data_IF_328577836008
#
_entry.id   IF_328577836008
#
_cell.length_a   1.000
_cell.length_b   1.000
_cell.length_c   1.000
_cell.angle_alpha   90.00
_cell.angle_beta   90.00
_cell.angle_gamma   90.00
#
_symmetry.space_group_name_H-M   'P 1'
#
loop_
_entity.id
_entity.type
_entity.pdbx_description
1 polymer ?
#
# COMPACT_ATOMS: atom_id res chain seq x y z
N UNK A 1 15.47 -25.24 0.98
CA UNK A 1 14.28 -25.06 2.08
C UNK A 1 13.66 -23.05 2.02
N UNK A 2 12.36 -23.58 1.62
CA UNK A 2 11.48 -22.14 1.80
C UNK A 2 11.90 -21.57 2.93
N UNK A 3 12.49 -20.26 2.57
CA UNK A 3 12.48 -19.23 4.11
C UNK A 3 11.38 -18.64 4.45
N UNK A 4 11.18 -18.95 5.70
CA UNK A 4 9.72 -18.45 6.23
C UNK A 4 10.06 -17.18 6.41
N UNK A 5 8.89 -15.93 6.13
CA UNK A 5 8.68 -14.47 5.45
C UNK A 5 9.06 -14.18 7.04
N UNK A 6 9.61 -13.45 7.28
CA UNK A 6 9.55 -12.75 8.45
C UNK A 6 9.12 -11.75 9.20
N UNK A 7 8.08 -10.49 7.99
CA UNK A 7 6.54 -10.12 7.60
C UNK A 7 5.79 -10.95 8.31
N UNK A 8 5.11 -12.06 8.60
CA UNK A 8 4.36 -13.05 8.32
C UNK A 8 2.89 -13.18 8.39
N UNK A 9 2.12 -12.21 9.32
CA UNK A 9 0.99 -11.40 9.33
C UNK A 9 0.60 -10.50 8.50
N UNK A 10 -0.67 -9.87 8.03
CA UNK A 10 -1.52 -9.01 7.73
C UNK A 10 -1.20 -7.60 8.68
N UNK A 11 -1.55 -7.87 10.05
CA UNK A 11 -1.29 -7.00 11.13
C UNK A 11 0.18 -6.36 10.87
N UNK A 12 1.52 -7.58 10.68
CA UNK A 12 2.83 -6.83 10.64
C UNK A 12 2.75 -5.91 9.44
N UNK A 13 2.27 -6.56 8.37
CA UNK A 13 3.03 -5.85 7.36
C UNK A 13 2.15 -4.51 7.34
N UNK A 14 0.86 -4.34 7.89
CA UNK A 14 0.19 -2.96 7.15
C UNK A 14 1.28 -1.87 8.87
N UNK A 15 1.33 -2.25 9.84
CA UNK A 15 1.91 -1.19 10.44
C UNK A 15 3.14 -1.40 10.22
N UNK A 16 3.88 -1.57 9.73
CA UNK A 16 5.49 -1.71 8.47
C UNK A 16 4.94 -0.41 7.68
N UNK A 17 3.70 -0.64 6.92
CA UNK A 17 3.59 -0.08 5.83
C UNK A 17 2.92 1.32 5.94
N UNK A 18 2.65 1.48 7.55
CA UNK A 18 2.53 2.93 7.97
C UNK A 18 3.06 3.61 8.64
N UNK A 19 4.34 3.30 8.84
CA UNK A 19 5.58 4.02 9.15
C UNK A 19 6.60 4.28 8.00
N UNK A 20 5.97 4.04 6.48
CA UNK A 20 6.40 4.47 5.51
C UNK A 20 6.41 6.01 5.84
N UNK A 21 5.13 6.36 6.33
CA UNK A 21 4.15 7.95 6.24
C UNK A 21 5.24 8.64 7.49
N UNK A 22 6.42 8.23 8.12
CA UNK A 22 6.86 8.41 9.26
C UNK A 22 8.70 8.27 9.72
N UNK A 23 8.89 8.28 8.39
CA UNK A 23 10.80 8.11 8.06
C UNK A 23 10.71 6.89 8.62
N UNK A 24 10.90 5.77 7.96
CA UNK A 24 11.18 3.90 8.72
C UNK A 24 12.10 3.63 8.93
N UNK A 25 12.65 3.38 10.24
CA UNK A 25 13.90 3.20 10.94
C UNK A 25 14.39 1.58 11.39
N UNK A 26 15.41 1.38 11.13
CA UNK A 26 15.75 -0.03 11.71
C UNK A 26 15.14 0.12 12.92
N UNK A 27 15.03 0.59 14.03
CA UNK A 27 14.74 0.40 15.27
C UNK A 27 13.09 1.09 15.50
N UNK A 28 12.52 0.90 14.67
CA UNK A 28 10.92 1.36 14.89
C UNK A 28 10.34 -0.08 14.08
N UNK A 29 11.15 -1.07 12.64
CA UNK A 29 10.92 -2.02 12.67
C UNK A 29 11.39 -3.37 14.07
N UNK A 30 12.47 -3.14 14.43
CA UNK A 30 12.54 -3.66 15.48
C UNK A 30 11.54 -3.94 17.06
N UNK A 31 11.28 -2.59 17.11
CA UNK A 31 9.71 -2.20 17.97
C UNK A 31 8.64 -2.88 18.09
N UNK A 32 7.87 -2.32 16.51
CA UNK A 32 6.70 -3.61 15.81
C UNK A 32 6.97 -4.66 15.98
N UNK A 33 7.75 -5.23 15.94
CA UNK A 33 8.25 -6.95 15.11
C UNK A 33 7.88 -7.51 16.78
N UNK A 34 8.33 -6.92 17.82
CA UNK A 34 8.42 -7.17 19.09
C UNK A 34 7.08 -7.50 19.47
N UNK A 35 6.44 -6.24 19.33
CA UNK A 35 5.15 -5.86 19.62
C UNK A 35 4.00 -6.86 19.23
N UNK A 36 4.29 -7.27 18.10
CA UNK A 36 3.22 -7.78 16.85
C UNK A 36 3.48 -9.21 17.48
N UNK A 37 5.01 -9.90 17.38
CA UNK A 37 5.34 -11.27 17.57
C UNK A 37 5.65 -11.41 19.49
N UNK A 38 5.80 -10.57 20.26
CA UNK A 38 6.46 -11.07 21.51
C UNK A 38 8.16 -11.67 21.17
N UNK A 39 8.71 -11.66 20.14
CA UNK A 39 10.29 -12.24 19.66
C UNK A 39 10.62 -11.22 19.16
N UNK A 40 12.35 -11.72 19.35
CA UNK A 40 13.42 -10.83 18.25
C UNK A 40 13.27 -10.64 17.15
N UNK A 41 13.42 -9.55 16.17
CA UNK A 41 13.61 -10.19 14.45
C UNK A 41 14.69 -10.44 14.20
N UNK A 42 14.79 -10.64 13.42
CA UNK A 42 16.62 -10.82 12.63
C UNK A 42 17.56 -10.37 12.85
N UNK A 43 18.69 -10.68 13.42
CA UNK A 43 19.86 -10.05 13.54
C UNK A 43 20.13 -8.85 12.77
N UNK A 44 19.92 -9.15 11.31
CA UNK A 44 20.85 -8.00 11.12
C UNK A 44 19.21 -7.42 10.07
N UNK A 45 19.39 -6.04 10.19
CA UNK A 45 18.14 -5.13 9.72
C UNK A 45 18.60 -4.07 8.85
N UNK A 46 18.72 -3.79 7.71
CA UNK A 46 19.43 -2.67 6.99
C UNK A 46 17.82 -1.82 6.16
N UNK A 47 17.95 -0.81 6.28
CA UNK A 47 17.07 0.30 5.96
C UNK A 47 17.81 0.69 4.97
N UNK A 48 17.04 0.86 3.88
CA UNK A 48 17.61 1.92 2.39
C UNK A 48 16.28 2.83 1.95
N UNK A 49 16.64 4.06 2.06
CA UNK A 49 15.40 5.07 1.55
C UNK A 49 16.05 5.92 0.18
N UNK A 50 14.71 5.78 -0.70
CA UNK A 50 14.81 5.66 -2.14
C UNK A 50 15.31 7.24 -2.11
N UNK A 51 15.53 8.27 -1.19
CA UNK A 51 16.12 9.65 -1.33
C UNK A 51 17.63 9.36 -1.12
N UNK A 52 18.43 8.28 -0.51
CA UNK A 52 19.62 8.64 -0.92
C UNK A 52 20.28 7.91 -2.08
N UNK A 53 19.33 7.48 -3.04
CA UNK A 53 20.04 7.08 -4.23
C UNK A 53 19.01 7.82 -5.50
N UNK A 54 18.49 9.74 -4.85
CA UNK A 54 18.14 10.56 -6.03
C UNK A 54 19.51 11.13 -6.79
N UNK A 55 19.27 10.99 -7.96
CA UNK A 55 20.34 11.66 -8.64
C UNK A 55 19.90 13.56 -8.70
N UNK A 56 20.61 14.35 -7.97
CA UNK A 56 20.54 15.77 -7.82
C UNK A 56 20.23 16.15 -9.04
N UNK A 57 21.02 15.86 -10.60
CA UNK A 57 20.48 16.39 -11.42
C UNK A 57 19.62 15.96 -12.60
N UNK A 58 18.47 15.05 -12.09
CA UNK A 58 17.16 14.47 -13.00
C UNK A 58 16.22 15.19 -12.07
N UNK A 59 14.93 15.46 -13.09
CA UNK A 59 13.43 15.72 -12.73
C UNK A 59 12.96 14.68 -11.80
N UNK A 60 12.93 15.43 -10.63
CA UNK A 60 12.24 14.27 -9.35
C UNK A 60 10.77 13.74 -9.88
N UNK A 61 10.66 12.53 -9.90
CA UNK A 61 9.30 12.15 -10.12
C UNK A 61 8.28 12.20 -9.09
N UNK A 62 8.81 12.95 -8.32
CA UNK A 62 7.94 12.69 -6.72
C UNK A 62 7.68 11.10 -6.12
N UNK A 63 8.81 10.35 -6.63
CA UNK A 63 8.71 8.68 -6.34
C UNK A 63 9.54 8.64 -4.65
N UNK A 64 8.56 8.23 -3.69
CA UNK A 64 8.97 7.53 -2.18
C UNK A 64 9.16 6.60 -1.92
N UNK A 65 9.96 5.72 -1.32
CA UNK A 65 9.77 4.16 -0.74
C UNK A 65 11.17 3.77 0.09
N UNK A 66 10.86 3.08 0.43
CA UNK A 66 12.04 2.20 1.40
C UNK A 66 12.18 0.86 1.55
N UNK A 67 13.31 0.53 1.50
CA UNK A 67 13.37 -1.23 1.13
C UNK A 67 14.17 -1.65 2.40
N UNK A 68 13.59 -3.24 2.91
CA UNK A 68 13.85 -3.43 4.34
C UNK A 68 14.73 -4.77 3.90
N UNK A 69 15.51 -4.80 4.57
CA UNK A 69 16.48 -6.25 3.93
C UNK A 69 16.99 -6.82 5.54
N UNK A 70 16.41 -7.77 5.66
CA UNK A 70 16.64 -9.26 6.98
C UNK A 70 17.59 -9.73 6.50
N UNK A 71 18.26 -9.97 7.44
CA UNK A 71 19.50 -11.22 7.44
C UNK A 71 19.60 -12.00 8.69
N UNK A 72 20.01 -13.18 8.64
CA UNK A 72 19.94 -14.21 9.82
C UNK A 72 20.24 -15.21 9.17
N UNK A 73 21.74 -15.66 9.26
CA UNK A 73 22.21 -16.41 8.27
C UNK A 73 21.81 -17.92 9.22
N UNK A 74 21.86 -18.02 10.39
CA UNK A 74 22.10 -19.29 11.20
C UNK A 74 20.03 -19.46 11.35
N UNK A 75 19.00 -18.66 10.87
CA UNK A 75 17.99 -18.92 10.88
C UNK A 75 17.51 -18.95 9.29
N UNK A 76 18.28 -19.02 8.63
CA UNK A 76 18.80 -19.19 7.09
C UNK A 76 17.89 -18.10 5.96
N UNK A 77 18.15 -16.70 7.06
CA UNK A 77 16.98 -15.48 6.04
C UNK A 77 17.93 -14.26 5.42
N UNK A 78 17.61 -14.71 4.52
CA UNK A 78 17.64 -13.42 3.45
C UNK A 78 16.73 -12.41 2.63
N UNK A 79 16.04 -11.42 3.48
CA UNK A 79 14.95 -11.22 2.47
C UNK A 79 14.69 -9.71 2.65
N UNK A 80 14.45 -9.32 1.32
CA UNK A 80 14.49 -7.95 1.29
C UNK A 80 12.68 -7.88 1.12
N UNK A 81 12.14 -6.65 1.37
CA UNK A 81 10.83 -5.90 1.36
C UNK A 81 10.88 -4.70 0.52
N UNK A 82 10.24 -3.87 0.11
CA UNK A 82 10.01 -3.27 -0.70
C UNK A 82 9.16 -2.94 -1.14
N UNK A 83 8.79 -1.16 0.11
CA UNK A 83 7.72 -0.85 0.19
C UNK A 83 7.76 0.32 -0.18
N UNK A 84 6.70 0.87 -1.92
CA UNK A 84 6.70 2.11 -2.42
C UNK A 84 5.64 2.52 -1.44
N UNK A 85 5.47 4.61 -1.36
CA UNK A 85 5.02 4.94 -0.42
C UNK A 85 3.93 5.10 -1.58
N UNK A 86 2.69 5.40 -0.80
CA UNK A 86 1.12 5.95 -1.64
C UNK A 86 1.26 7.52 -1.10
N UNK A 87 0.08 7.96 -2.11
CA UNK A 87 0.25 9.31 -1.79
C UNK A 87 -0.51 9.90 -0.81
N UNK A 88 -0.20 10.80 0.02
CA UNK A 88 -0.57 11.60 1.16
C UNK A 88 -1.59 12.41 0.78
N UNK A 89 -2.94 12.30 1.80
CA UNK A 89 -4.23 12.96 1.95
C UNK A 89 -4.43 14.60 1.74
N UNK A 90 -3.27 15.11 1.90
CA UNK A 90 -3.13 16.64 1.83
C UNK A 90 -1.77 17.26 1.63
N UNK A 91 -1.29 17.92 0.62
CA UNK A 91 -0.14 19.24 0.75
C UNK A 91 -0.93 20.14 1.75
N UNK A 92 -0.50 20.44 2.27
CA UNK A 92 -0.60 21.73 2.94
C UNK A 92 -0.22 22.90 2.16
N UNK A 93 -1.26 23.52 1.88
CA UNK A 93 -1.61 24.93 1.24
C UNK A 93 -2.08 24.60 -0.48
N UNK A 94 -2.76 23.84 -1.08
CA UNK A 94 -3.65 23.93 -2.30
C UNK A 94 -4.92 23.61 -1.65
N UNK A 95 -6.33 24.85 -1.90
CA UNK A 95 -7.49 24.68 -1.79
C UNK A 95 -7.97 23.81 -3.20
N UNK A 96 -7.43 22.76 -3.45
CA UNK A 96 -7.72 21.84 -4.42
C UNK A 96 -8.16 20.39 -3.84
N UNK A 97 -9.14 19.98 -4.49
CA UNK A 97 -9.68 18.47 -4.42
C UNK A 97 -8.65 17.58 -3.48
N UNK A 98 -8.90 16.18 -2.52
CA UNK A 98 -8.14 15.63 -2.22
C UNK A 98 -7.19 15.04 -2.92
N UNK A 99 -5.94 15.28 -2.71
CA UNK A 99 -4.84 15.10 -3.30
C UNK A 99 -4.53 13.57 -3.61
N UNK A 100 -4.97 12.13 -3.06
CA UNK A 100 -4.98 11.14 -3.59
C UNK A 100 -5.84 10.87 -4.84
N UNK A 101 -6.82 11.65 -5.03
CA UNK A 101 -8.15 11.52 -6.10
C UNK A 101 -7.50 12.29 -7.41
N UNK A 102 -6.32 13.34 -7.14
CA UNK A 102 -5.30 13.40 -8.03
C UNK A 102 -4.10 12.84 -8.61
N UNK A 103 -4.30 12.36 -7.56
CA UNK A 103 -2.88 11.32 -7.55
C UNK A 103 -3.48 9.95 -8.49
N UNK A 104 -4.12 9.61 -8.14
CA UNK A 104 -5.13 8.68 -8.80
C UNK A 104 -5.40 9.11 -10.31
N UNK A 105 -5.65 10.17 -10.97
CA UNK A 105 -5.54 11.10 -11.90
C UNK A 105 -4.27 10.88 -12.39
N UNK A 106 -3.34 11.35 -11.60
CA UNK A 106 -1.79 11.27 -12.34
C UNK A 106 -1.21 9.97 -12.33
N UNK A 107 -2.00 8.72 -11.68
CA UNK A 107 -2.27 7.40 -12.27
C UNK A 107 -1.96 6.91 -13.65
N UNK A 108 -2.98 7.94 -14.38
CA UNK A 108 -3.51 7.93 -15.81
C UNK A 108 -2.94 9.07 -16.95
N UNK A 109 -2.25 9.81 -16.16
CA UNK A 109 -1.40 11.23 -17.05
C UNK A 109 -0.46 11.06 -17.32
N UNK A 110 0.57 9.97 -17.06
CA UNK A 110 2.05 10.13 -17.29
C UNK A 110 3.40 10.06 -16.29
N UNK A 111 2.26 11.08 -14.77
CA UNK A 111 3.46 11.32 -13.77
C UNK A 111 3.59 9.24 -13.42
N UNK A 112 2.46 8.11 -13.89
CA UNK A 112 3.31 7.52 -12.94
C UNK A 112 4.11 6.41 -13.63
N UNK A 113 4.65 6.65 -15.09
CA UNK A 113 5.59 5.47 -15.71
C UNK A 113 7.19 6.64 -14.98
N UNK A 114 7.48 7.57 -14.44
CA UNK A 114 8.90 7.95 -13.91
C UNK A 114 8.53 7.18 -12.58
N UNK A 115 7.47 7.22 -12.27
CA UNK A 115 7.38 6.77 -10.44
C UNK A 115 7.56 5.68 -10.98
N UNK A 116 7.22 4.61 -11.48
CA UNK A 116 7.02 3.48 -11.95
C UNK A 116 8.50 3.17 -11.89
N UNK A 117 9.46 3.82 -13.31
CA UNK A 117 10.87 3.83 -13.40
C UNK A 117 11.66 3.34 -12.45
N UNK A 118 11.81 4.82 -11.13
CA UNK A 118 12.27 5.46 -10.09
C UNK A 118 12.16 3.88 -9.18
N UNK A 119 10.84 3.43 -8.59
CA UNK A 119 10.64 2.39 -7.95
C UNK A 119 11.59 0.92 -8.46
N UNK A 120 11.27 1.08 -9.64
CA UNK A 120 11.46 -0.51 -10.46
C UNK A 120 13.48 -0.19 -10.22
N UNK A 121 13.72 0.84 -10.76
CA UNK A 121 15.86 1.47 -10.50
C UNK A 121 15.80 1.17 -8.68
N UNK A 122 15.46 1.41 -7.95
CA UNK A 122 15.43 1.63 -6.54
C UNK A 122 15.43 0.64 -6.40
N UNK A 123 14.38 -0.14 -6.66
CA UNK A 123 14.49 -2.12 -6.41
C UNK A 123 16.33 -2.30 -7.17
N UNK A 124 16.42 -2.13 -8.22
CA UNK A 124 17.19 -2.84 -8.81
C UNK A 124 19.02 -2.79 -8.11
N UNK A 125 19.03 -1.45 -7.40
CA UNK A 125 20.19 -0.70 -6.92
C UNK A 125 20.66 -1.75 -5.63
N UNK A 126 19.49 -1.64 -4.96
CA UNK A 126 19.39 -1.87 -3.71
C UNK A 126 19.61 -3.33 -3.44
N UNK A 127 18.99 -3.97 -4.91
CA UNK A 127 19.59 -5.79 -4.92
C UNK A 127 20.30 -6.20 -5.52
N UNK A 128 21.25 -5.35 -6.16
CA UNK A 128 22.89 -4.90 -6.35
C UNK A 128 23.35 -5.03 -5.65
N UNK A 129 23.22 -3.97 -4.25
CA UNK A 129 24.27 -3.77 -3.26
C UNK A 129 24.10 -4.82 -2.19
N UNK A 130 23.21 -5.48 -2.78
CA UNK A 130 22.71 -6.32 -1.02
C UNK A 130 23.71 -7.76 -1.90
N UNK A 131 23.42 -8.35 -3.03
CA UNK A 131 23.66 -8.99 -3.50
C UNK A 131 25.11 -9.21 -3.29
N UNK A 132 25.56 -7.86 -3.91
CA UNK A 132 27.43 -8.10 -3.79
C UNK A 132 28.08 -7.87 -2.91
N UNK A 133 27.18 -7.73 -1.81
CA UNK A 133 28.06 -7.72 -0.50
C UNK A 133 27.77 -8.47 0.21
N UNK A 134 26.78 -9.59 0.08
CA UNK A 134 26.74 -11.21 0.48
C UNK A 134 27.79 -11.72 -0.24
N UNK A 135 28.15 -11.63 -1.68
CA UNK A 135 28.97 -12.64 -2.37
C UNK A 135 30.47 -12.41 -1.84
N UNK A 136 30.16 -11.07 -1.66
CA UNK A 136 31.90 -10.44 -1.01
C UNK A 136 31.90 -11.32 0.09
N UNK A 137 31.19 -11.52 1.19
CA UNK A 137 31.02 -12.55 2.47
C UNK A 137 30.77 -14.28 2.16
N UNK A 138 30.95 -14.22 0.82
CA UNK A 138 30.69 -16.32 0.37
C UNK A 138 29.37 -16.63 0.85
N UNK A 139 28.29 -15.72 1.24
CA UNK A 139 26.98 -16.28 1.52
C UNK A 139 26.33 -16.76 0.34
N UNK A 140 25.79 -17.81 0.86
CA UNK A 140 24.89 -18.76 -0.25
C UNK A 140 23.48 -18.42 0.10
N UNK A 141 22.83 -17.54 1.01
CA UNK A 141 21.30 -18.13 1.27
C UNK A 141 20.86 -16.81 0.08
N UNK A 142 19.69 -17.24 -1.14
CA UNK A 142 19.44 -16.78 -2.34
C UNK A 142 18.38 -15.38 -1.88
N UNK A 143 18.63 -14.56 -2.36
CA UNK A 143 17.62 -12.92 -1.74
C UNK A 143 16.31 -13.50 -2.31
N UNK A 144 15.50 -13.83 -1.36
CA UNK A 144 14.09 -13.86 -1.57
C UNK A 144 13.50 -11.66 -1.35
N UNK A 145 12.67 -11.89 -2.10
CA UNK A 145 12.07 -10.29 -2.64
C UNK A 145 10.66 -10.48 -2.07
N UNK A 146 10.03 -9.45 -1.85
CA UNK A 146 9.23 -9.18 -1.43
C UNK A 146 8.31 -7.88 -1.64
N UNK A 147 7.85 -7.44 -2.70
CA UNK A 147 6.63 -6.04 -2.83
C UNK A 147 5.38 -5.61 -1.75
N UNK A 148 5.64 -4.45 -0.57
CA UNK A 148 4.79 -4.24 -0.29
C UNK A 148 4.28 -2.60 -0.77
N UNK A 149 2.77 -2.50 -0.39
CA UNK A 149 2.25 -1.48 -0.84
C UNK A 149 0.92 -1.10 -0.27
N UNK A 150 0.57 0.40 -0.09
CA UNK A 150 -0.60 0.63 -0.01
C UNK A 150 -0.71 1.95 -0.66
N UNK A 151 -2.26 1.72 -1.10
CA UNK A 151 -2.95 3.32 -2.38
C UNK A 151 -2.13 2.89 -3.24
N UNK A 152 -1.10 4.25 -4.06
CA UNK A 152 -0.38 4.07 -5.21
C UNK A 152 0.74 3.22 -5.05
N UNK A 153 1.69 3.01 -4.19
CA UNK A 153 2.84 2.24 -3.31
C UNK A 153 2.17 0.85 -3.91
N UNK A 154 1.23 0.29 -3.72
CA UNK A 154 0.34 -0.80 -3.98
C UNK A 154 0.57 -0.75 -5.87
N UNK A 155 0.12 -0.16 -6.67
CA UNK A 155 0.03 0.44 -8.06
C UNK A 155 1.53 -0.31 -8.32
N UNK A 156 2.37 0.40 -7.83
CA UNK A 156 3.88 0.23 -8.07
C UNK A 156 4.78 -1.10 -7.44
N UNK A 157 3.95 -1.79 -6.73
CA UNK A 157 4.51 -3.17 -6.34
C UNK A 157 3.94 -4.07 -7.40
N UNK A 158 2.76 -4.04 -7.50
CA UNK A 158 1.69 -4.95 -8.60
C UNK A 158 2.69 -4.88 -10.18
N UNK A 159 2.88 -3.24 -10.43
CA UNK A 159 3.48 -3.24 -11.98
C UNK A 159 4.85 -3.56 -11.89
N UNK A 160 5.78 -3.34 -10.93
CA UNK A 160 6.72 -4.03 -11.27
C UNK A 160 6.60 -5.84 -10.98
N UNK A 161 6.01 -6.21 -10.92
CA UNK A 161 5.67 -7.64 -10.50
C UNK A 161 5.01 -8.23 -11.45
N UNK A 162 4.08 -7.77 -12.73
CA UNK A 162 3.43 -7.76 -13.69
C UNK A 162 4.25 -7.87 -15.06
N UNK A 163 5.44 -6.85 -14.48
CA UNK A 163 5.87 -6.19 -16.00
C UNK A 163 7.34 -6.66 -15.79
N UNK A 164 8.01 -6.96 -14.54
CA UNK A 164 9.40 -7.99 -14.73
C UNK A 164 9.53 -8.77 -13.48
N UNK A 165 8.77 -9.27 -13.18
CA UNK A 165 8.88 -10.67 -11.90
C UNK A 165 9.53 -10.43 -11.02
N UNK A 166 9.81 -9.37 -10.04
CA UNK A 166 10.99 -9.01 -9.26
C UNK A 166 10.60 -9.89 -8.32
N UNK A 167 9.25 -9.80 -7.80
CA UNK A 167 9.13 -10.55 -6.18
C UNK A 167 8.36 -11.73 -6.51
N UNK A 168 8.66 -12.87 -5.10
CA UNK A 168 8.42 -13.60 -4.96
C UNK A 168 6.89 -13.55 -4.59
N UNK A 169 6.68 -12.36 -3.54
CA UNK A 169 5.41 -12.53 -3.56
C UNK A 169 5.18 -10.81 -3.30
N UNK A 170 3.79 -10.37 -3.16
CA UNK A 170 3.51 -8.64 -3.22
C UNK A 170 2.27 -8.85 -2.44
N UNK A 171 2.24 -8.35 -1.50
CA UNK A 171 0.98 -7.86 -0.28
C UNK A 171 0.41 -6.30 -0.28
N UNK A 172 -0.65 -6.20 -0.92
CA UNK A 172 -0.76 -4.99 -1.02
C UNK A 172 -2.02 -4.46 0.18
N UNK A 173 -2.43 -3.00 0.32
CA UNK A 173 -3.78 -2.94 1.19
C UNK A 173 -4.23 -1.73 0.63
N UNK A 174 -5.57 -1.30 0.29
CA UNK A 174 -6.17 -0.55 -0.68
C UNK A 174 -5.69 0.13 -1.72
N UNK A 175 -5.08 -1.29 -2.49
CA UNK A 175 -4.15 -0.23 -3.58
C UNK A 175 -5.05 0.23 -4.42
N UNK A 176 -4.52 1.23 -5.60
CA UNK A 176 -5.35 1.90 -6.62
C UNK A 176 -4.64 0.17 -7.55
N UNK A 177 -5.39 -0.62 -8.25
CA UNK A 177 -4.82 -1.51 -8.75
C UNK A 177 -4.44 -1.00 -10.14
N UNK A 178 -3.58 -1.49 -10.84
CA UNK A 178 -2.89 -1.63 -12.24
C UNK A 178 -3.99 -1.43 -13.35
N UNK A 179 -4.31 -0.76 -14.13
CA UNK A 179 -5.50 -0.65 -15.55
C UNK A 179 -4.67 -1.07 -16.59
N UNK A 180 -5.48 -1.84 -17.93
CA UNK A 180 -5.29 -2.43 -18.65
C UNK A 180 -4.18 -1.40 -19.58
N UNK A 181 -4.54 -0.42 -19.50
CA UNK A 181 -4.29 0.83 -19.55
C UNK A 181 -3.15 1.19 -19.50
N UNK A 182 -3.14 1.18 -18.31
CA UNK A 182 -1.44 1.72 -18.00
C UNK A 182 -0.44 0.53 -18.20
N UNK A 183 -0.94 -0.50 -18.13
CA UNK A 183 -0.34 -2.02 -18.58
C UNK A 183 0.39 -1.71 -19.81
N UNK A 184 -0.95 -1.34 -20.65
CA UNK A 184 -0.40 -1.15 -22.27
C UNK A 184 0.71 0.34 -22.54
N UNK A 185 0.77 1.11 -21.77
CA UNK A 185 1.67 2.24 -21.21
C UNK A 185 3.13 1.89 -20.81
N UNK A 186 3.33 0.57 -20.41
CA UNK A 186 4.23 0.37 -19.80
C UNK A 186 4.86 -0.87 -19.80
N UNK A 187 4.51 -1.84 -20.21
CA UNK A 187 4.40 -3.12 -20.72
C UNK A 187 4.71 -3.09 -22.41
N UNK A 188 5.94 -2.77 -22.81
CA UNK A 188 5.89 -2.92 -24.32
C UNK A 188 5.30 -4.22 -25.05
N UNK A 189 5.42 -5.46 -24.11
CA UNK A 189 5.16 -6.98 -24.60
C UNK A 189 3.79 -6.94 -24.80
N UNK A 190 3.06 -6.43 -23.92
CA UNK A 190 1.55 -6.71 -23.88
C UNK A 190 1.43 -5.66 -25.26
N UNK A 191 1.49 -4.26 -24.82
CA UNK A 191 1.24 -3.40 -25.37
C UNK A 191 1.25 -4.48 -27.45
N UNK A 192 2.59 -4.50 -27.71
CA UNK A 192 2.62 -5.43 -28.51
C UNK A 192 1.65 -6.67 -29.14
N UNK A 193 1.39 -7.89 -28.02
CA UNK A 193 0.61 -8.88 -28.09
C UNK A 193 -0.66 -7.97 -28.51
N UNK A 194 -1.07 -6.38 -27.38
CA UNK A 194 -2.38 -5.82 -27.69
C UNK A 194 -2.91 -5.36 -28.97
N UNK A 195 -1.90 -5.08 -29.41
CA UNK A 195 -1.83 -4.52 -31.36
C UNK A 195 -1.88 -5.23 -32.12
N UNK A 196 -1.39 -6.64 -31.94
CA UNK A 196 -2.01 -7.85 -33.01
C UNK A 196 -2.76 -8.44 -32.72
N UNK A 197 -3.89 -7.91 -31.62
CA UNK A 197 -5.24 -8.64 -31.52
C UNK A 197 -6.29 -7.30 -32.06
N UNK A 198 -5.97 -6.31 -31.64
CA UNK A 198 -7.04 -5.20 -31.55
C UNK A 198 -6.94 -4.12 -32.89
N UNK A 199 -5.55 -3.60 -32.91
CA UNK A 199 -5.12 -2.84 -33.85
C UNK A 199 -3.80 -2.17 -34.15
N UNK A 200 -2.95 -2.93 -35.00
CA UNK A 200 -1.17 -2.51 -35.18
C UNK A 200 -1.06 -1.13 -34.69
N UNK A 201 -2.15 0.03 -35.42
CA UNK A 201 -1.65 1.59 -35.07
C UNK A 201 -1.41 1.79 -33.90
N UNK A 202 -1.65 1.18 -32.54
CA UNK A 202 -1.79 1.47 -31.40
C UNK A 202 -0.56 1.66 -31.23
N UNK A 203 0.62 1.23 -32.34
CA UNK A 203 2.00 1.08 -31.56
C UNK A 203 2.32 2.79 -32.02
N UNK A 204 1.94 2.96 -32.89
CA UNK A 204 2.11 4.73 -33.41
C UNK A 204 1.27 5.63 -33.07
N UNK A 205 0.20 5.23 -32.50
CA UNK A 205 -0.57 5.96 -31.57
C UNK A 205 -1.30 5.55 -30.72
N UNK A 206 -0.92 6.07 -29.65
CA UNK A 206 -1.48 5.32 -28.36
C UNK A 206 -2.72 5.68 -27.96
N UNK A 207 -3.18 6.57 -28.78
CA UNK A 207 -4.82 7.04 -28.37
C UNK A 207 -5.78 5.37 -28.84
N UNK A 208 -5.21 4.93 -29.73
CA UNK A 208 -6.27 4.24 -30.59
C UNK A 208 -6.90 3.04 -29.02
N UNK A 209 -6.07 2.90 -28.00
CA UNK A 209 -6.50 2.33 -27.45
C UNK A 209 -8.10 2.46 -26.75
N UNK A 210 -8.05 3.65 -26.56
CA UNK A 210 -9.24 4.35 -26.14
C UNK A 210 -10.53 3.60 -27.24
N UNK A 211 -10.06 3.49 -28.13
CA UNK A 211 -11.68 2.94 -28.89
C UNK A 211 -11.72 0.90 -28.95
N UNK A 212 -10.64 0.92 -28.11
CA UNK A 212 -11.22 -0.92 -27.74
C UNK A 212 -12.10 -0.66 -26.56
N UNK A 213 -13.19 -1.62 -26.81
CA UNK A 213 -14.53 -1.77 -26.03
C UNK A 213 -13.90 -1.85 -24.17
N UNK A 214 -13.76 -1.38 -23.35
CA UNK A 214 -13.04 -1.45 -21.83
C UNK A 214 -13.25 -2.89 -21.49
N UNK A 215 -13.90 -3.97 -21.27
CA UNK A 215 -14.45 -4.80 -20.97
C UNK A 215 -13.60 -6.00 -21.84
N UNK A 216 -13.41 -5.92 -23.41
CA UNK A 216 -12.56 -6.36 -24.05
C UNK A 216 -11.10 -6.22 -23.63
N UNK A 217 -10.51 -5.43 -23.78
CA UNK A 217 -9.22 -4.30 -23.35
C UNK A 217 -9.12 -5.30 -21.65
N UNK A 218 -9.68 -5.14 -20.60
CA UNK A 218 -9.70 -5.84 -19.12
C UNK A 218 -9.60 -7.29 -19.24
N UNK A 219 -10.20 -8.22 -19.93
CA UNK A 219 -10.22 -9.65 -20.60
C UNK A 219 -9.50 -9.89 -20.85
N UNK A 220 -8.35 -9.40 -22.15
CA UNK A 220 -7.30 -9.08 -22.60
C UNK A 220 -5.99 -9.42 -21.62
N UNK A 221 -6.04 -8.26 -20.86
CA UNK A 221 -4.85 -8.27 -19.83
C UNK A 221 -5.05 -9.62 -19.01
N UNK A 222 -5.95 -9.34 -18.33
CA UNK A 222 -6.42 -10.41 -17.27
C UNK A 222 -5.63 -11.99 -18.25
N UNK A 223 -6.37 -11.92 -19.58
CA UNK A 223 -6.12 -13.41 -20.16
C UNK A 223 -3.89 -13.20 -19.88
N UNK A 224 -3.62 -11.88 -20.44
CA UNK A 224 -2.10 -11.89 -20.96
C UNK A 224 -1.43 -12.23 -19.47
N UNK A 225 -1.75 -11.76 -18.65
CA UNK A 225 -0.48 -11.73 -17.15
C UNK A 225 -0.98 -13.00 -16.89
N UNK A 226 -2.35 -13.80 -16.32
CA UNK A 226 -2.29 -15.06 -16.37
C UNK A 226 -1.43 -16.31 -16.47
N UNK A 227 -1.19 -16.18 -17.40
CA UNK A 227 -0.07 -16.97 -18.22
C UNK A 227 1.39 -16.35 -17.86
N UNK A 228 1.58 -15.41 -16.76
CA UNK A 228 2.89 -14.90 -17.11
C UNK A 228 3.34 -15.10 -15.56
N UNK A 229 2.39 -14.79 -14.73
CA UNK A 229 2.37 -15.01 -13.10
C UNK A 229 1.90 -15.83 -12.59
N UNK A 230 1.96 -16.29 -11.34
CA UNK A 230 0.90 -16.94 -10.39
C UNK A 230 0.31 -16.19 -9.88
N UNK A 231 -1.13 -16.29 -9.74
CA UNK A 231 -2.14 -15.19 -9.45
C UNK A 231 -2.04 -15.34 -8.19
N UNK A 232 -1.69 -16.69 -7.39
CA UNK A 232 -1.15 -16.82 -5.96
C UNK A 232 0.30 -15.91 -5.23
N UNK A 233 0.80 -15.18 -6.25
CA UNK A 233 2.35 -14.34 -5.79
C UNK A 233 1.82 -12.75 -5.14
N UNK A 234 0.34 -12.27 -5.96
CA UNK A 234 -0.44 -10.65 -5.06
C UNK A 234 -1.75 -11.36 -4.24
N UNK A 235 -1.29 -10.58 -3.17
CA UNK A 235 -2.16 -10.53 -2.24
C UNK A 235 -2.80 -9.46 -1.68
N UNK A 236 -4.44 -9.12 -1.83
CA UNK A 236 -4.68 -8.19 -1.44
C UNK A 236 -5.44 -8.28 -0.49
N UNK A 237 -5.37 -7.05 0.70
CA UNK A 237 -6.15 -7.06 1.92
C UNK A 237 -6.90 -6.22 1.94
N UNK A 238 -7.75 -5.73 1.88
CA UNK A 238 -9.22 -4.93 1.89
C UNK A 238 -9.27 -4.33 3.50
N UNK A 239 -9.04 -3.09 3.79
CA UNK A 239 -9.48 -2.16 5.13
C UNK A 239 -11.09 -1.57 4.56
N UNK A 240 -12.34 -1.48 5.20
CA UNK A 240 -13.49 -0.99 4.67
C UNK A 240 -13.70 0.36 5.33
N UNK A 241 -12.78 1.13 6.45
CA UNK A 241 -12.45 2.34 7.08
C UNK A 241 -11.90 3.25 6.23
N UNK A 242 -10.98 2.39 5.12
CA UNK A 242 -10.23 3.52 4.43
C UNK A 242 -11.08 4.47 3.12
N UNK A 243 -10.45 5.85 3.15
CA UNK A 243 -11.63 6.26 2.38
C UNK A 243 -10.96 5.48 0.67
N UNK A 244 -9.88 4.88 0.07
CA UNK A 244 -10.01 4.16 -1.12
C UNK A 244 -10.89 3.23 -1.32
N UNK A 245 -11.15 2.68 -0.45
CA UNK A 245 -12.48 1.63 -0.56
C UNK A 245 -13.46 1.97 -0.89
N UNK A 246 -13.79 3.02 -0.05
CA UNK A 246 -15.53 4.20 -0.52
C UNK A 246 -15.31 4.08 -1.88
N UNK A 247 -14.11 4.75 -2.64
CA UNK A 247 -14.16 5.20 -3.73
C UNK A 247 -14.01 3.78 -5.55
N UNK A 248 -13.53 2.59 -4.74
CA UNK A 248 -13.45 1.91 -5.72
C UNK A 248 -14.75 1.06 -5.81
N UNK A 249 -15.65 0.73 -5.01
CA UNK A 249 -16.44 0.15 -4.81
C UNK A 249 -17.78 0.64 -6.16
N UNK A 250 -17.71 2.25 -6.54
CA UNK A 250 -18.66 2.57 -6.55
C UNK A 250 -18.74 2.60 -8.28
N UNK A 251 -17.70 2.06 -9.20
CA UNK A 251 -17.51 1.48 -10.59
C UNK A 251 -16.60 0.79 -10.89
N UNK A 252 -15.89 -0.04 -10.36
CA UNK A 252 -14.32 -0.68 -10.93
C UNK A 252 -13.69 0.60 -11.17
N UNK A 253 -12.29 0.32 -11.52
CA UNK A 253 -11.19 1.04 -11.71
C UNK A 253 -11.10 1.32 -13.28
N UNK A 254 -11.53 0.08 -14.05
CA UNK A 254 -11.57 0.40 -15.62
C UNK A 254 -12.21 1.37 -16.10
N UNK A 255 -13.69 1.49 -15.49
CA UNK A 255 -14.16 2.53 -16.05
C UNK A 255 -14.28 3.86 -15.63
N UNK A 256 -13.72 3.95 -14.08
CA UNK A 256 -13.12 4.80 -13.92
C UNK A 256 -12.08 5.99 -15.05
N UNK A 257 -11.28 5.21 -15.43
CA UNK A 257 -10.36 5.23 -16.54
C UNK A 257 -10.66 5.56 -17.80
N UNK A 258 -11.73 5.44 -18.23
CA UNK A 258 -12.26 5.57 -19.41
C UNK A 258 -13.28 6.73 -19.27
N UNK A 259 -13.90 6.74 -18.46
CA UNK A 259 -14.72 7.99 -18.23
C UNK A 259 -13.68 9.42 -18.02
N UNK A 260 -12.38 9.36 -17.13
CA UNK A 260 -12.13 10.26 -17.12
C UNK A 260 -11.08 10.82 -18.70
N UNK A 261 -10.65 10.01 -19.36
CA UNK A 261 -10.09 10.34 -20.95
C UNK A 261 -11.72 10.84 -21.56
N UNK A 262 -12.39 10.34 -21.76
CA UNK A 262 -13.51 10.95 -22.26
C UNK A 262 -13.67 12.58 -21.56
N UNK A 263 -13.49 13.38 -20.39
CA UNK A 263 -13.86 14.11 -19.54
C UNK A 263 -12.33 15.16 -19.69
N UNK A 264 -11.01 14.32 -19.94
CA UNK A 264 -9.80 15.75 -20.25
C UNK A 264 -10.08 15.58 -21.77
N UNK A 265 -11.28 15.14 -22.52
CA UNK A 265 -11.47 15.63 -24.10
C UNK A 265 -12.41 16.69 -24.36
N UNK A 266 -13.26 16.18 -23.38
CA UNK A 266 -14.38 17.23 -23.35
C UNK A 266 -14.48 18.44 -22.34
N UNK A 267 -14.33 18.38 -21.63
CA UNK A 267 -14.47 19.37 -20.27
C UNK A 267 -15.96 19.10 -19.80
N UNK A 268 -16.14 18.11 -19.28
CA UNK A 268 -17.90 18.19 -19.33
C UNK A 268 -17.81 18.51 -17.41
N UNK A 269 -17.11 18.18 -16.78
CA UNK A 269 -17.03 17.99 -14.88
C UNK A 269 -17.68 17.13 -14.03
N UNK A 270 -17.99 15.90 -15.24
CA UNK A 270 -18.78 14.78 -14.54
C UNK A 270 -17.97 14.48 -13.46
N UNK A 271 -16.77 14.11 -13.58
CA UNK A 271 -15.62 13.72 -12.87
C UNK A 271 -15.96 14.24 -11.86
N UNK A 272 -15.94 15.78 -11.16
CA UNK A 272 -15.70 16.78 -10.25
C UNK A 272 -17.34 16.02 -9.48
N UNK A 273 -18.47 15.62 -10.05
CA UNK A 273 -19.58 15.81 -9.53
C UNK A 273 -19.69 14.17 -9.07
N UNK A 274 -19.32 12.94 -10.20
CA UNK A 274 -19.18 11.76 -9.61
C UNK A 274 -18.27 11.54 -7.92
N UNK A 275 -17.32 12.31 -7.72
CA UNK A 275 -15.67 11.87 -6.55
C UNK A 275 -16.86 12.99 -5.61
N UNK A 276 -17.33 14.05 -5.86
CA UNK A 276 -18.13 15.08 -4.82
C UNK A 276 -19.26 14.03 -4.07
N UNK A 277 -19.97 13.36 -5.40
CA UNK A 277 -21.21 12.05 -4.50
C UNK A 277 -20.24 10.66 -3.58
N UNK A 278 -19.50 10.15 -4.23
CA UNK A 278 -18.72 9.07 -3.51
C UNK A 278 -17.76 9.62 -2.40
N UNK A 279 -17.56 10.89 -2.40
CA UNK A 279 -17.42 11.59 -1.05
C UNK A 279 -18.37 12.15 -0.31
N UNK A 280 -19.12 12.43 -0.46
CA UNK A 280 -20.37 12.64 0.15
C UNK A 280 -20.83 11.67 0.68
N UNK A 281 -21.85 10.38 -0.19
CA UNK A 281 -21.91 9.03 0.18
C UNK A 281 -20.88 8.29 1.59
N UNK A 282 -19.84 8.01 1.21
CA UNK A 282 -18.49 8.25 2.50
C UNK A 282 -18.92 8.70 3.79
N UNK A 283 -18.83 9.87 3.64
CA UNK A 283 -19.30 10.92 4.84
C UNK A 283 -20.38 10.41 5.84
N UNK A 284 -21.47 10.20 4.72
CA UNK A 284 -22.81 9.91 5.39
C UNK A 284 -22.69 8.65 5.97
N UNK A 285 -22.22 7.55 5.39
CA UNK A 285 -22.01 6.27 6.10
C UNK A 285 -20.64 6.21 6.87
N UNK A 286 -19.79 7.36 7.48
CA UNK A 286 -19.18 7.53 8.13
C UNK A 286 -19.43 8.46 9.47
N UNK A 287 -20.78 9.18 9.26
CA UNK A 287 -21.17 9.64 10.07
C UNK A 287 -22.45 8.73 10.77
N UNK A 288 -23.19 8.21 9.85
CA UNK A 288 -24.18 7.19 10.55
C UNK A 288 -23.52 5.85 11.24
N UNK A 289 -22.36 5.58 10.72
CA UNK A 289 -21.34 4.75 11.67
C UNK A 289 -20.61 5.39 12.76
N UNK A 290 -20.27 6.47 12.97
CA UNK A 290 -19.86 6.82 14.36
C UNK A 290 -20.75 7.63 14.96
N UNK A 291 -21.87 7.43 14.87
CA UNK A 291 -23.05 7.79 15.30
C UNK A 291 -23.74 6.86 16.35
N UNK A 292 -23.76 5.62 15.28
CA UNK A 292 -23.88 4.18 15.91
C UNK A 292 -23.09 3.79 17.10
N UNK A 293 -21.74 3.67 16.34
CA UNK A 293 -20.49 3.70 17.37
C UNK A 293 -20.39 4.48 18.81
N UNK A 294 -20.71 5.94 18.37
CA UNK A 294 -20.44 6.78 19.68
C UNK A 294 -22.32 6.63 20.41
N UNK A 295 -23.66 6.59 20.11
CA UNK A 295 -24.10 5.74 20.65
C UNK A 295 -23.98 4.53 21.66
N UNK A 296 -23.32 3.88 20.90
CA UNK A 296 -23.42 2.37 21.48
C UNK A 296 -22.29 2.70 22.43
N UNK A 297 -20.90 3.18 21.70
CA UNK A 297 -19.80 3.11 23.45
C UNK A 297 -20.44 4.49 24.37
N UNK A 298 -21.32 5.29 24.18
CA UNK A 298 -22.18 6.27 25.06
C UNK A 298 -22.66 5.20 26.36
N UNK A 299 -23.83 4.44 25.49
CA UNK A 299 -24.49 3.53 25.81
C UNK A 299 -23.92 2.51 26.53
N UNK A 300 -22.91 1.76 26.37
CA UNK A 300 -22.06 0.66 26.77
C UNK A 300 -21.06 1.68 28.20
N UNK A 301 -20.65 3.06 27.84
CA UNK A 301 -19.64 3.64 28.81
C UNK A 301 -21.43 4.20 30.27
N UNK A 302 -22.41 4.17 29.51
CA UNK A 302 -23.57 4.75 30.69
C UNK A 302 -23.62 2.81 31.82
N UNK A 303 -23.65 2.20 31.01
CA UNK A 303 -23.78 0.63 31.81
C UNK A 303 -22.69 0.77 32.38
N UNK A 304 -21.60 0.76 32.07
CA UNK A 304 -20.40 0.57 33.20
C UNK A 304 -20.26 1.51 34.09
N UNK A 305 -20.74 3.31 33.68
CA UNK A 305 -20.68 3.90 34.96
C UNK A 305 -21.74 3.99 35.94
N UNK A 306 -23.01 3.05 35.46
CA UNK A 306 -24.09 2.51 36.49
C UNK A 306 -23.79 1.44 37.37
N UNK A 307 -22.74 0.58 36.59
CA UNK A 307 -22.37 -0.77 37.11
C UNK A 307 -20.96 -0.34 38.33
N UNK A 308 -20.31 0.52 38.00
CA UNK A 308 -19.51 1.31 38.92
C UNK A 308 -20.03 1.91 40.01
N UNK A 309 -21.31 2.57 39.73
CA UNK A 309 -21.74 3.23 41.01
C UNK A 309 -22.77 2.55 41.34
N UNK A 310 -23.09 1.06 41.11
CA UNK A 310 -23.56 0.20 41.86
C UNK A 310 -22.51 -1.03 42.98
N UNK A 311 -21.87 -0.72 42.32
CA UNK A 311 -20.33 -1.30 43.09
C UNK A 311 -19.91 -0.62 44.03
N UNK A 312 -19.84 1.28 43.62
CA UNK A 312 -19.40 2.38 44.74
C UNK A 312 -20.13 2.21 46.18
N UNK A 313 -22.15 2.22 45.73
CA UNK A 313 -22.87 2.04 46.55
C UNK A 313 -23.05 1.22 47.20
N UNK A 314 -22.09 -0.35 46.89
CA UNK A 314 -22.06 -1.66 48.05
C UNK A 314 -20.76 -1.81 48.47
N UNK A 315 -19.83 -0.71 48.47
CA UNK A 315 -18.54 -0.55 49.06
C UNK A 315 -18.40 0.15 49.83
N UNK A 316 -19.63 1.06 50.54
CA UNK A 316 -19.23 1.99 51.98
C UNK A 316 -19.19 0.86 53.00
N UNK A 317 -19.53 -0.66 52.93
CA UNK A 317 -19.50 -1.13 53.90
C UNK A 317 -18.42 -2.27 54.13
N UNK A 318 -17.38 -1.96 53.96
CA UNK A 318 -16.41 -3.48 54.28
C UNK A 318 -14.55 -2.90 54.00
N UNK A 319 -14.29 -2.72 55.33
CA UNK A 319 -13.07 -2.38 55.87
C UNK A 319 -12.42 -0.88 56.27
N UNK A 320 -13.15 -0.41 56.65
CA UNK A 320 -12.08 0.40 58.44
C UNK A 320 -11.45 -0.40 58.76
N UNK A 321 -9.99 -1.19 58.17
CA UNK A 321 -9.09 -1.28 60.11
C UNK A 321 -7.82 -1.49 59.27
N UNK A 322 -6.80 -1.43 60.17
CA UNK A 322 -5.61 -2.20 60.02
C UNK A 322 -4.28 -1.22 59.01
N UNK A 323 -3.40 -0.32 59.85
CA UNK A 323 -2.17 -0.55 59.77
C UNK A 323 -1.89 1.06 60.55
N UNK A 324 -1.59 0.44 61.72
CA UNK A 324 -0.76 2.17 62.59
C UNK A 324 0.57 1.47 63.02
N UNK A 325 1.40 1.97 62.37
CA UNK A 325 2.82 2.16 62.47
C UNK A 325 3.83 1.51 64.34
N UNK A 326 4.76 1.17 64.27
CA UNK A 326 5.42 0.65 65.66
C UNK A 326 6.37 1.73 65.21
N UNK A 327 6.43 2.56 66.65
CA UNK A 327 8.14 2.61 67.14
C UNK A 327 7.97 3.17 68.61
N UNK A 328 9.30 2.80 69.01
CA UNK A 328 9.30 3.07 70.25
C UNK A 328 9.21 3.87 71.68
N UNK A 329 8.83 4.16 72.39
CA UNK A 329 10.10 3.92 73.62
C UNK A 329 9.44 2.86 74.43
#
# INVERSE_FOLDING_TARGET
>A
MSQKLVLDTDLLRARVMSLEYKHLTAEEIRRIYIEETGSNPPAQIHVYHSEDFRNVNVNDSGFDGTIIHFYDEEKGINQMYTIARGSEKREKDTWKPLDWAYNALGIFVGQSRSQYRDALEFDRKVTQIITEELKRKGQTIELKKIGLGHSQGGNHAEMIQLTEHRFSQVYVINDAPPSAYQLAYIDKRFRYELAKKFTPNILSDYNLIYSIPPSKLKSFAEEYYKKQIDERSIHHLTAEEDLLYAVSGVRGFAELVHLIHQEMKCGRGQIIDKTNEAVEQYQKRNLLSNDLYKNSMNTAAQRYTNMINDMRGQHITLYYDVIIREKKR
#
